data_IF_614595985068
#
_entry.id   IF_614595985068
#
_cell.length_a   1.000
_cell.length_b   1.000
_cell.length_c   1.000
_cell.angle_alpha   90.00
_cell.angle_beta   90.00
_cell.angle_gamma   90.00
#
_symmetry.space_group_name_H-M   'P 1'
#
loop_
_entity.id
_entity.type
_entity.pdbx_description
1 polymer ?
#
# COMPACT_ATOMS: atom_id res chain seq x y z
N UNK A 1 -9.59 17.31 21.28
CA UNK A 1 -9.69 18.43 20.61
C UNK A 1 -10.65 18.74 18.78
N UNK A 2 -10.03 17.51 18.31
CA UNK A 2 -10.75 17.21 16.71
C UNK A 2 -12.38 16.54 17.40
N UNK A 3 -12.71 15.86 18.22
CA UNK A 3 -13.79 15.77 18.18
C UNK A 3 -14.97 17.17 18.82
N UNK A 4 -14.57 18.09 19.05
CA UNK A 4 -15.31 19.50 19.14
C UNK A 4 -15.10 20.53 17.78
N UNK A 5 -14.03 20.28 17.04
CA UNK A 5 -13.61 20.92 15.61
C UNK A 5 -14.74 20.30 14.33
N UNK A 6 -14.87 19.01 14.89
CA UNK A 6 -15.71 18.44 13.31
C UNK A 6 -17.21 18.88 14.08
N UNK A 7 -18.06 19.52 12.65
CA UNK A 7 -19.11 18.90 12.44
C UNK A 7 -20.03 17.83 11.92
N UNK A 8 -21.05 17.31 12.54
CA UNK A 8 -21.43 16.28 12.48
C UNK A 8 -21.81 15.38 11.38
N UNK A 9 -21.68 16.63 10.48
CA UNK A 9 -21.75 15.31 8.59
C UNK A 9 -20.54 15.09 8.25
N UNK A 10 -20.94 13.69 7.77
CA UNK A 10 -19.58 12.60 7.30
C UNK A 10 -18.25 12.50 8.85
N UNK A 11 -18.93 13.36 10.22
CA UNK A 11 -17.75 12.83 11.11
C UNK A 11 -17.08 11.44 11.28
N UNK A 12 -17.72 10.23 10.72
CA UNK A 12 -17.28 9.27 10.96
C UNK A 12 -16.20 9.11 8.99
N UNK A 13 -16.36 9.92 8.46
CA UNK A 13 -15.61 9.47 7.00
C UNK A 13 -13.96 11.02 7.51
N UNK A 14 -14.55 11.94 8.18
CA UNK A 14 -13.87 12.52 8.07
C UNK A 14 -12.83 11.97 9.86
N UNK A 15 -13.09 11.05 10.39
CA UNK A 15 -12.51 10.19 11.28
C UNK A 15 -11.71 9.59 11.06
N UNK A 16 -11.76 8.85 10.08
CA UNK A 16 -11.51 7.76 9.19
C UNK A 16 -9.92 8.54 8.40
N UNK A 17 -10.22 9.42 7.93
CA UNK A 17 -9.43 10.35 6.97
C UNK A 17 -8.35 10.74 7.89
N UNK A 18 -8.87 11.34 9.21
CA UNK A 18 -8.03 12.30 10.69
C UNK A 18 -7.22 10.63 10.99
N UNK A 19 -7.87 9.62 11.08
CA UNK A 19 -6.93 8.29 11.94
C UNK A 19 -6.13 8.01 10.85
N UNK A 20 -6.07 8.25 9.58
CA UNK A 20 -5.25 7.25 9.06
C UNK A 20 -4.07 8.73 7.90
N UNK A 21 -4.78 9.97 7.56
CA UNK A 21 -3.74 10.40 6.96
C UNK A 21 -2.97 11.83 7.90
N UNK A 22 -4.08 11.78 9.01
CA UNK A 22 -3.36 12.82 10.39
C UNK A 22 -2.31 12.83 10.68
N UNK A 23 -1.83 11.17 10.96
CA UNK A 23 -0.32 10.81 11.43
C UNK A 23 0.86 10.89 10.45
N UNK A 24 0.23 10.41 8.91
CA UNK A 24 1.46 10.85 7.98
C UNK A 24 1.01 12.23 7.95
N UNK A 25 0.91 13.57 7.84
CA UNK A 25 0.69 14.66 7.85
C UNK A 25 1.46 15.48 9.16
N UNK A 26 1.37 14.75 10.41
CA UNK A 26 2.35 15.21 11.48
C UNK A 26 3.52 14.61 11.24
N UNK A 27 3.99 13.78 10.53
CA UNK A 27 4.93 13.30 10.61
C UNK A 27 5.76 14.16 9.76
N UNK A 28 5.24 14.19 8.22
CA UNK A 28 5.70 14.95 7.35
C UNK A 28 5.87 16.13 7.33
N UNK A 29 5.51 17.06 8.31
CA UNK A 29 5.28 18.35 8.91
C UNK A 29 6.24 18.87 9.70
N UNK A 30 7.62 19.59 9.29
CA UNK A 30 8.76 19.52 9.31
C UNK A 30 9.40 19.54 11.04
N UNK A 31 8.19 20.64 12.04
CA UNK A 31 8.73 20.99 13.35
C UNK A 31 7.86 19.63 14.21
N UNK A 32 6.99 19.06 13.58
CA UNK A 32 6.19 17.71 14.17
C UNK A 32 7.19 16.34 14.12
N UNK A 33 7.57 16.21 12.89
CA UNK A 33 8.08 14.82 12.56
C UNK A 33 9.27 15.14 13.75
N UNK A 34 10.60 15.79 13.37
CA UNK A 34 11.88 16.46 14.30
C UNK A 34 11.01 16.17 15.59
N UNK A 35 10.06 16.39 16.25
CA UNK A 35 9.64 16.60 17.75
C UNK A 35 9.67 14.87 17.83
N UNK A 36 9.01 13.80 16.65
CA UNK A 36 8.53 13.15 16.45
C UNK A 36 9.94 12.09 16.81
N UNK A 37 10.55 12.20 15.82
CA UNK A 37 11.68 11.26 15.44
C UNK A 37 12.37 11.60 16.62
N UNK A 38 13.03 12.32 18.03
CA UNK A 38 13.59 12.82 18.77
C UNK A 38 13.41 12.09 20.15
N UNK A 39 12.05 12.49 20.20
CA UNK A 39 11.30 11.40 21.00
C UNK A 39 11.39 9.98 21.01
N UNK A 40 11.22 9.27 19.85
CA UNK A 40 11.23 8.05 19.47
C UNK A 40 12.65 7.17 19.18
N UNK A 41 13.40 8.30 18.79
CA UNK A 41 14.97 7.46 19.13
C UNK A 41 15.70 7.31 21.00
N UNK A 42 15.26 8.75 21.43
CA UNK A 42 15.32 8.38 22.79
C UNK A 42 14.50 6.93 23.48
N UNK A 43 13.37 6.78 23.69
CA UNK A 43 13.01 6.14 23.91
C UNK A 43 13.30 4.46 23.77
N UNK A 44 13.47 4.41 22.29
CA UNK A 44 13.81 2.94 21.83
C UNK A 44 15.73 3.17 23.00
N UNK A 45 16.29 4.31 22.97
CA UNK A 45 17.80 3.72 23.44
C UNK A 45 17.87 3.67 25.27
N UNK A 46 15.94 4.10 25.47
CA UNK A 46 16.24 4.16 27.07
C UNK A 46 15.74 2.77 26.75
N UNK A 47 14.76 2.04 26.26
CA UNK A 47 14.38 0.70 26.48
C UNK A 47 15.43 -0.03 26.19
N UNK A 48 16.56 -0.04 25.08
CA UNK A 48 17.41 -1.14 24.78
C UNK A 48 18.29 -0.78 26.12
N UNK A 49 18.66 0.46 26.60
CA UNK A 49 19.75 0.15 27.89
C UNK A 49 19.02 -0.45 29.44
N UNK A 50 17.69 -0.02 29.34
CA UNK A 50 16.63 -0.89 30.23
C UNK A 50 17.04 -2.48 30.57
N UNK A 51 16.58 -3.03 28.91
CA UNK A 51 16.53 -4.43 28.54
C UNK A 51 18.01 -4.81 28.60
N UNK A 52 19.86 -4.16 28.65
CA UNK A 52 20.74 -4.34 28.72
C UNK A 52 21.27 -4.71 30.02
N UNK A 53 20.60 -3.82 30.85
CA UNK A 53 21.19 -3.51 32.44
C UNK A 53 19.93 -3.87 33.24
N UNK A 54 18.64 -5.16 32.70
CA UNK A 54 18.34 -5.53 33.57
C UNK A 54 18.75 -6.64 34.39
N UNK A 55 18.30 -7.20 36.12
CA UNK A 55 18.91 -7.45 37.02
C UNK A 55 19.28 -9.01 36.66
N UNK A 56 18.48 -9.44 36.06
CA UNK A 56 18.30 -10.87 35.63
C UNK A 56 19.16 -11.51 35.12
N UNK A 57 19.76 -9.99 34.07
CA UNK A 57 21.36 -10.53 33.14
C UNK A 57 20.37 -11.18 31.91
N UNK A 58 19.22 -11.55 31.73
CA UNK A 58 18.66 -12.34 30.31
C UNK A 58 18.94 -11.53 29.18
N UNK A 59 18.94 -10.33 29.28
CA UNK A 59 18.97 -9.63 27.83
C UNK A 59 20.75 -9.24 27.61
N UNK A 60 21.36 -9.51 28.66
CA UNK A 60 22.39 -8.67 28.03
C UNK A 60 23.27 -9.48 26.68
N UNK A 61 23.37 -10.65 26.29
CA UNK A 61 23.71 -10.86 24.90
C UNK A 61 22.49 -11.43 24.12
N UNK A 62 21.46 -10.75 24.37
CA UNK A 62 20.52 -11.05 23.34
C UNK A 62 20.49 -10.69 22.57
N UNK A 63 20.04 -11.01 21.06
CA UNK A 63 20.12 -10.12 19.75
C UNK A 63 18.70 -9.36 20.01
N UNK A 64 18.72 -8.42 19.38
CA UNK A 64 17.60 -7.06 19.43
C UNK A 64 17.06 -6.87 17.50
N UNK A 65 15.64 -7.13 17.58
CA UNK A 65 14.58 -6.86 16.65
C UNK A 65 13.97 -5.94 16.84
N UNK A 66 13.85 -4.92 15.83
CA UNK A 66 12.95 -3.83 15.49
C UNK A 66 11.76 -4.16 14.76
N UNK A 67 10.70 -3.43 15.26
CA UNK A 67 9.77 -3.76 14.63
C UNK A 67 8.96 -2.56 14.26
N UNK A 68 8.99 -2.27 12.94
CA UNK A 68 8.06 -1.01 12.13
C UNK A 68 6.78 -1.71 11.80
N UNK A 69 5.56 -1.10 12.68
CA UNK A 69 4.39 -1.27 11.85
C UNK A 69 3.73 0.36 11.60
N UNK A 70 3.16 -0.23 9.96
CA UNK A 70 2.61 1.59 9.20
C UNK A 70 3.76 2.27 9.22
N UNK A 71 3.69 3.79 9.36
CA UNK A 71 4.46 4.92 9.64
C UNK A 71 6.04 4.39 10.41
N UNK A 72 5.88 3.48 11.55
CA UNK A 72 6.27 3.30 12.26
C UNK A 72 7.72 2.46 11.25
N UNK A 73 7.92 1.71 10.12
CA UNK A 73 8.56 1.50 9.68
C UNK A 73 9.70 2.42 8.76
N UNK A 74 9.03 3.55 8.64
CA UNK A 74 9.47 4.83 7.81
C UNK A 74 10.52 5.24 8.92
N UNK A 75 9.90 5.59 10.22
CA UNK A 75 10.51 6.09 11.24
C UNK A 75 11.64 5.23 11.46
N UNK A 76 11.39 4.18 11.84
CA UNK A 76 12.60 3.04 12.23
C UNK A 76 13.81 3.13 11.07
N UNK A 77 13.23 2.98 10.04
CA UNK A 77 14.37 3.19 9.00
C UNK A 77 15.48 4.27 9.06
N UNK A 78 14.29 5.91 9.14
CA UNK A 78 15.15 6.72 9.24
C UNK A 78 16.04 6.75 10.57
N UNK A 79 15.81 6.33 11.73
CA UNK A 79 16.82 6.28 12.63
C UNK A 79 18.04 5.41 12.27
N UNK A 80 17.78 3.90 12.10
CA UNK A 80 18.66 3.08 11.60
C UNK A 80 19.84 3.47 10.47
N UNK A 81 19.64 3.97 9.33
CA UNK A 81 20.16 4.28 8.01
C UNK A 81 21.02 5.67 8.55
N UNK A 82 20.24 7.01 9.25
CA UNK A 82 20.35 8.17 9.12
C UNK A 82 19.80 8.70 7.98
N UNK A 83 19.15 8.01 6.88
CA UNK A 83 18.34 8.92 6.35
C UNK A 83 16.79 9.60 6.32
N UNK A 84 16.97 11.17 5.89
CA UNK A 84 15.47 11.54 5.92
C UNK A 84 14.58 10.82 4.82
N UNK A 85 13.54 10.29 5.48
CA UNK A 85 12.33 10.17 4.72
C UNK A 85 11.23 11.18 4.81
N UNK A 86 11.81 12.35 5.45
CA UNK A 86 11.03 13.68 5.13
C UNK A 86 11.66 14.93 4.94
N UNK A 87 10.74 15.70 4.88
CA UNK A 87 11.27 17.19 5.14
C UNK A 87 11.97 17.99 6.12
N UNK A 88 13.06 17.67 6.73
CA UNK A 88 13.50 18.23 8.16
C UNK A 88 14.64 19.09 7.48
N UNK A 89 15.03 20.46 7.80
CA UNK A 89 16.52 21.37 8.35
C UNK A 89 17.14 20.72 9.35
N UNK A 90 16.85 20.22 10.54
CA UNK A 90 17.47 19.42 11.16
C UNK A 90 18.73 18.23 11.00
N UNK A 91 19.67 18.42 11.37
CA UNK A 91 20.99 17.95 10.92
C UNK A 91 21.48 16.96 12.50
N UNK A 92 20.57 16.38 13.05
CA UNK A 92 20.16 15.31 13.91
C UNK A 92 20.87 14.13 13.12
N UNK A 93 21.42 13.47 14.48
CA UNK A 93 22.34 12.03 13.71
C UNK A 93 21.92 11.36 15.05
N UNK A 94 21.06 10.02 14.53
CA UNK A 94 20.94 9.08 15.39
C UNK A 94 21.95 7.62 16.16
N UNK A 95 21.78 7.37 16.40
CA UNK A 95 23.22 6.41 17.30
C UNK A 95 22.76 5.64 18.02
N UNK A 96 21.94 4.46 18.05
CA UNK A 96 22.01 3.56 18.70
C UNK A 96 22.59 2.57 19.77
N UNK A 97 22.39 2.66 21.03
CA UNK A 97 23.65 2.22 21.97
C UNK A 97 23.89 0.94 21.86
N UNK A 98 22.81 0.31 21.36
CA UNK A 98 22.96 -1.30 21.28
C UNK A 98 22.83 -1.33 19.43
N UNK A 99 23.49 -2.79 18.80
CA UNK A 99 23.23 -2.96 17.69
C UNK A 99 21.60 -3.38 17.42
N UNK A 100 20.85 -3.57 16.30
CA UNK A 100 20.24 -3.77 15.86
C UNK A 100 20.12 -4.96 14.79
N UNK A 101 19.99 -6.49 15.53
CA UNK A 101 20.03 -7.66 14.29
C UNK A 101 19.18 -7.87 13.07
N UNK A 102 18.04 -7.21 13.45
CA UNK A 102 16.70 -7.42 12.89
C UNK A 102 15.62 -6.14 12.54
N UNK A 103 15.26 -6.21 11.49
CA UNK A 103 14.40 -5.08 11.02
C UNK A 103 13.12 -5.47 10.25
N UNK A 104 11.95 -5.49 11.04
CA UNK A 104 10.69 -6.15 10.76
C UNK A 104 9.80 -5.08 9.95
N UNK A 105 9.59 -4.46 9.22
CA UNK A 105 8.49 -4.42 8.32
C UNK A 105 7.06 -4.35 8.25
N UNK A 106 6.11 -3.91 8.72
CA UNK A 106 4.81 -4.50 8.68
C UNK A 106 3.91 -3.21 7.73
N UNK A 107 3.16 -3.45 6.78
CA UNK A 107 2.61 -2.62 6.55
C UNK A 107 2.91 -1.19 5.95
N UNK A 108 4.11 -1.45 5.21
CA UNK A 108 5.17 -0.13 5.23
C UNK A 108 5.14 0.93 4.06
N UNK A 109 4.82 1.74 4.36
CA UNK A 109 4.88 3.42 3.16
C UNK A 109 6.04 3.41 2.76
N UNK A 110 7.22 3.44 3.74
CA UNK A 110 8.61 3.42 3.27
C UNK A 110 8.99 3.85 1.83
N UNK A 111 9.12 2.67 0.90
CA UNK A 111 9.03 2.67 -0.64
C UNK A 111 8.40 4.09 -1.42
N UNK A 112 7.31 4.52 -0.48
CA UNK A 112 6.77 4.98 -1.58
C UNK A 112 7.45 6.68 -0.91
N UNK A 113 7.27 6.72 0.39
CA UNK A 113 8.49 8.19 1.05
C UNK A 113 9.78 8.46 0.20
N UNK A 114 10.43 7.08 -0.11
CA UNK A 114 11.61 7.05 -0.63
C UNK A 114 11.60 7.63 -1.42
N UNK A 115 10.87 7.00 -2.38
CA UNK A 115 10.46 7.44 -3.83
C UNK A 115 10.62 8.77 -3.94
N UNK A 116 9.72 9.32 -3.28
CA UNK A 116 9.51 11.08 -3.20
C UNK A 116 10.66 11.62 -2.47
N UNK A 117 11.33 11.35 -1.49
CA UNK A 117 12.13 12.37 -1.21
C UNK A 117 13.24 11.57 -1.28
N UNK A 118 13.65 10.30 -2.00
CA UNK A 118 15.50 10.11 -2.15
C UNK A 118 15.02 9.40 -3.34
N UNK A 119 15.23 10.43 -4.87
CA UNK A 119 14.48 10.17 -6.03
C UNK A 119 15.56 9.20 -6.42
N UNK A 120 16.98 9.71 -6.26
CA UNK A 120 18.21 8.97 -6.33
C UNK A 120 18.12 7.74 -6.26
N UNK A 121 17.46 7.26 -5.31
CA UNK A 121 17.30 5.42 -4.89
C UNK A 121 16.87 5.11 -6.27
N UNK A 122 16.31 5.49 -7.08
CA UNK A 122 15.05 4.89 -8.20
C UNK A 122 16.24 4.69 -9.22
N UNK A 123 17.18 5.04 -9.47
CA UNK A 123 18.24 5.01 -10.68
C UNK A 123 19.85 4.33 -9.66
N UNK A 124 19.80 4.42 -8.69
CA UNK A 124 21.01 4.58 -8.26
C UNK A 124 21.05 3.26 -7.20
N UNK A 125 19.98 2.91 -6.35
CA UNK A 125 19.65 1.72 -5.95
C UNK A 125 19.84 1.92 -4.38
N UNK A 126 18.71 1.39 -3.59
CA UNK A 126 18.60 1.75 -1.78
C UNK A 126 19.87 -0.04 -1.42
N UNK A 127 20.71 1.17 -0.59
CA UNK A 127 21.61 0.38 -0.23
C UNK A 127 21.04 0.08 1.73
N UNK A 128 20.67 -1.27 1.79
CA UNK A 128 20.28 -1.55 3.40
C UNK A 128 21.83 -1.49 3.97
N UNK A 129 21.75 -1.29 5.48
CA UNK A 129 23.11 -1.35 6.89
C UNK A 129 23.08 -2.82 6.31
N UNK A 130 24.80 -3.03 6.07
CA UNK A 130 25.48 -4.23 6.32
C UNK A 130 24.95 -5.15 7.94
N UNK A 131 24.76 -5.94 8.58
CA UNK A 131 24.35 -6.90 8.89
C UNK A 131 23.29 -6.52 10.26
N UNK A 132 22.50 -6.10 9.72
CA UNK A 132 20.72 -6.08 9.89
C UNK A 132 20.21 -6.84 9.02
N UNK A 133 19.22 -8.31 9.52
CA UNK A 133 18.22 -8.77 8.64
C UNK A 133 16.72 -8.28 8.15
N UNK A 134 17.01 -7.79 6.99
CA UNK A 134 15.57 -7.04 6.64
C UNK A 134 14.61 -7.35 6.05
N UNK A 135 13.03 -7.31 6.66
CA UNK A 135 12.15 -8.54 6.33
C UNK A 135 10.61 -7.02 6.04
N UNK A 136 10.48 -7.03 4.73
CA UNK A 136 9.36 -6.34 4.75
C UNK A 136 8.03 -7.17 4.21
N UNK A 137 7.26 -6.94 5.08
CA UNK A 137 6.17 -8.20 5.37
C UNK A 137 4.11 -6.84 4.98
N UNK A 138 3.61 -7.39 3.99
CA UNK A 138 2.31 -6.45 4.14
C UNK A 138 1.28 -7.24 3.20
N UNK A 139 0.45 -7.22 3.30
CA UNK A 139 -0.77 -7.58 2.80
C UNK A 139 -1.18 -7.26 1.73
N UNK A 140 -1.77 -7.72 0.37
CA UNK A 140 -1.37 -7.26 -0.83
C UNK A 140 -2.80 -6.53 -0.76
N UNK A 141 -3.74 -5.91 -0.18
CA UNK A 141 -4.91 -5.32 -0.45
C UNK A 141 -4.55 -3.91 1.06
N UNK A 142 -3.59 -3.68 1.00
CA UNK A 142 -2.85 -2.69 2.07
C UNK A 142 -2.43 -1.79 1.32
N UNK A 143 -3.48 -0.33 1.17
CA UNK A 143 -2.93 0.30 0.52
C UNK A 143 -1.95 1.26 0.53
N UNK A 144 -1.64 1.23 1.75
CA UNK A 144 -0.68 2.42 2.00
C UNK A 144 0.72 0.93 2.10
N UNK A 145 1.09 -0.70 1.93
CA UNK A 145 2.22 -0.86 2.22
C UNK A 145 2.48 -0.95 0.77
N UNK A 146 3.92 -1.04 0.05
CA UNK A 146 4.79 -0.97 -0.70
C UNK A 146 6.10 -1.87 -0.97
N UNK A 147 6.25 -2.83 -1.79
CA UNK A 147 7.63 -3.52 -1.90
C UNK A 147 8.63 -2.44 -1.77
N UNK A 148 9.84 -3.10 -1.63
CA UNK A 148 11.11 -2.39 -1.64
C UNK A 148 12.05 -2.48 -2.31
N UNK A 149 12.38 -3.78 -2.25
CA UNK A 149 13.15 -4.87 -3.39
C UNK A 149 12.94 -3.92 -5.12
N UNK A 150 12.07 -3.29 -5.45
CA UNK A 150 12.54 -2.32 -6.67
C UNK A 150 13.33 -1.31 -6.75
N UNK A 151 13.48 -0.81 -5.45
CA UNK A 151 14.27 0.43 -5.30
C UNK A 151 15.61 -0.12 -4.39
N UNK A 152 16.01 -1.44 -4.09
CA UNK A 152 16.97 -2.09 -4.08
C UNK A 152 17.84 -2.65 -4.81
N UNK A 153 17.11 -2.80 -6.13
CA UNK A 153 17.49 -3.76 -7.43
C UNK A 153 16.66 -2.88 -8.60
N UNK A 154 17.02 -1.77 -8.97
CA UNK A 154 16.27 -0.91 -9.77
C UNK A 154 16.98 -1.16 -11.18
N UNK A 155 17.97 -1.94 -11.40
CA UNK A 155 17.99 -2.00 -12.48
C UNK A 155 17.54 -3.45 -12.88
N UNK A 156 17.04 -4.27 -12.15
CA UNK A 156 16.20 -5.56 -12.30
C UNK A 156 14.85 -5.65 -12.89
N UNK A 157 14.35 -6.16 -14.50
CA UNK A 157 13.73 -5.87 -14.89
C UNK A 157 12.46 -7.28 -14.45
N UNK A 158 12.66 -8.48 -13.74
CA UNK A 158 11.85 -9.14 -13.26
C UNK A 158 12.31 -9.54 -11.98
N UNK A 159 12.04 -9.01 -11.14
CA UNK A 159 11.98 -9.38 -9.64
C UNK A 159 10.91 -9.99 -9.08
N UNK A 160 11.24 -11.28 -8.63
CA UNK A 160 10.78 -12.59 -8.33
C UNK A 160 9.20 -11.56 -7.32
N UNK A 161 8.21 -12.54 -7.39
CA UNK A 161 6.60 -11.82 -6.90
C UNK A 161 7.37 -12.33 -5.14
N UNK A 162 6.36 -11.48 -3.75
CA UNK A 162 6.94 -11.67 -2.60
C UNK A 162 6.27 -12.99 -2.23
N UNK A 163 6.99 -13.93 -1.07
CA UNK A 163 6.94 -15.21 -0.63
C UNK A 163 5.77 -14.99 0.31
N UNK A 164 5.02 -15.96 -0.21
CA UNK A 164 3.99 -16.17 0.59
C UNK A 164 3.89 -16.96 2.31
N UNK A 165 3.67 -15.85 3.25
CA UNK A 165 3.81 -16.66 4.62
C UNK A 165 2.45 -17.41 4.70
N UNK A 166 2.74 -18.67 5.17
CA UNK A 166 1.30 -19.94 5.63
C UNK A 166 0.85 -19.06 6.51
N UNK A 167 -0.25 -19.65 6.49
CA UNK A 167 -1.58 -19.15 7.83
C UNK A 167 -1.13 -19.51 8.84
N UNK A 168 -0.74 -18.94 10.07
CA UNK A 168 -0.66 -19.61 11.21
C UNK A 168 -1.02 -20.40 11.70
N UNK A 169 -2.89 -20.48 11.58
CA UNK A 169 -3.93 -21.23 12.18
C UNK A 169 -3.89 -22.94 11.82
N UNK A 170 -3.42 -22.56 10.77
CA UNK A 170 -3.86 -24.08 9.48
C UNK A 170 -2.17 -24.45 9.05
N UNK A 171 -1.13 -24.07 9.30
CA UNK A 171 -0.06 -23.93 8.04
C UNK A 171 -0.31 -24.12 6.85
N UNK A 172 -1.33 -23.75 6.31
CA UNK A 172 -1.71 -24.03 4.65
C UNK A 172 -1.80 -22.31 4.09
N UNK A 173 -1.73 -22.88 3.00
CA UNK A 173 -2.44 -21.23 2.16
C UNK A 173 -3.65 -20.45 2.29
N UNK A 174 -3.75 -19.81 3.22
CA UNK A 174 -5.38 -18.70 3.27
C UNK A 174 -4.89 -18.19 2.14
N UNK A 175 -5.44 -18.84 0.96
CA UNK A 175 -5.51 -17.83 -0.06
C UNK A 175 -6.43 -16.88 0.09
N UNK A 176 -6.47 -15.37 -0.16
CA UNK A 176 -7.27 -13.95 -0.12
C UNK A 176 -8.06 -14.24 -0.96
N UNK A 177 -8.63 -15.28 -1.37
CA UNK A 177 -9.85 -15.59 -2.18
C UNK A 177 -11.05 -14.60 -1.77
N UNK A 178 -11.03 -15.20 -0.32
CA UNK A 178 -12.63 -14.55 -0.06
C UNK A 178 -12.89 -13.12 0.06
N UNK A 179 -11.65 -12.40 0.23
CA UNK A 179 -11.44 -10.65 0.85
C UNK A 179 -11.23 -10.44 -0.98
N UNK A 180 -10.40 -11.14 -1.76
CA UNK A 180 -10.39 -10.84 -3.13
C UNK A 180 -11.59 -11.11 -3.83
N UNK A 181 -12.55 -12.07 -3.75
CA UNK A 181 -13.88 -12.00 -4.22
C UNK A 181 -14.56 -10.59 -3.50
N UNK A 182 -14.67 -10.68 -2.35
CA UNK A 182 -15.21 -9.10 -1.91
C UNK A 182 -14.93 -8.15 -2.18
N UNK A 183 -13.70 -7.90 -2.59
CA UNK A 183 -13.13 -6.70 -2.91
C UNK A 183 -13.49 -6.62 -4.05
N UNK A 184 -13.14 -7.63 -5.12
CA UNK A 184 -13.67 -7.80 -6.97
C UNK A 184 -14.92 -7.36 -7.05
N UNK A 185 -15.81 -7.94 -6.19
CA UNK A 185 -17.62 -7.79 -6.24
C UNK A 185 -17.63 -6.25 -5.67
N UNK A 186 -16.90 -5.76 -4.25
CA UNK A 186 -16.90 -4.24 -4.16
C UNK A 186 -16.36 -3.22 -5.41
N UNK A 187 -15.24 -3.72 -5.88
CA UNK A 187 -14.57 -2.46 -7.13
C UNK A 187 -15.95 -2.93 -8.47
N UNK A 188 -16.59 -4.03 -8.55
CA UNK A 188 -17.56 -4.21 -9.87
C UNK A 188 -18.63 -3.22 -8.84
N UNK A 189 -18.99 -3.34 -7.98
CA UNK A 189 -20.57 -2.72 -7.48
C UNK A 189 -20.44 -1.33 -7.35
N UNK A 190 -18.82 -0.30 -7.22
CA UNK A 190 -18.71 0.87 -7.57
C UNK A 190 -18.37 1.19 -9.25
N UNK A 191 -17.66 0.16 -9.87
CA UNK A 191 -17.69 0.41 -11.79
C UNK A 191 -19.15 0.68 -12.15
N UNK A 192 -20.31 -0.74 -11.43
CA UNK A 192 -21.65 -0.58 -11.84
C UNK A 192 -22.12 1.02 -10.82
N UNK A 193 -22.03 0.74 -10.28
CA UNK A 193 -22.70 2.19 -9.52
C UNK A 193 -22.02 3.45 -9.99
N UNK A 194 -21.21 3.79 -10.66
CA UNK A 194 -20.24 4.81 -11.15
C UNK A 194 -20.96 4.80 -12.55
N UNK A 195 -21.03 3.56 -13.59
CA UNK A 195 -21.94 3.42 -15.02
C UNK A 195 -22.97 3.72 -14.55
N UNK A 196 -23.86 3.69 -13.41
CA UNK A 196 -25.18 4.42 -13.38
C UNK A 196 -25.21 5.26 -13.02
N UNK A 197 -24.49 5.96 -12.41
CA UNK A 197 -24.44 7.73 -11.93
C UNK A 197 -23.97 8.31 -13.40
N UNK A 198 -23.15 8.04 -13.86
CA UNK A 198 -22.48 8.14 -15.25
C UNK A 198 -23.94 8.04 -16.63
N UNK A 199 -24.80 6.76 -16.35
CA UNK A 199 -26.11 7.04 -17.19
C UNK A 199 -27.45 7.66 -16.70
N UNK A 200 -27.14 7.85 -15.53
CA UNK A 200 -28.10 8.57 -14.78
C UNK A 200 -28.16 10.48 -15.06
N UNK A 201 -26.31 10.35 -15.18
CA UNK A 201 -26.01 11.91 -15.57
C UNK A 201 -26.42 12.10 -16.86
N UNK A 202 -25.90 11.48 -17.87
CA UNK A 202 -25.56 11.59 -19.08
C UNK A 202 -27.42 11.68 -19.38
N UNK A 203 -28.48 10.59 -19.25
CA UNK A 203 -29.44 10.95 -19.76
C UNK A 203 -30.84 12.15 -19.18
N UNK A 204 -29.72 12.66 -17.88
CA UNK A 204 -30.06 14.12 -17.87
C UNK A 204 -29.12 14.82 -18.23
N UNK A 205 -28.11 15.13 -18.79
CA UNK A 205 -27.69 16.13 -19.41
C UNK A 205 -28.00 15.79 -20.76
N UNK A 206 -28.21 14.93 -21.37
CA UNK A 206 -28.09 14.79 -23.10
C UNK A 206 -29.89 15.73 -23.12
N UNK A 207 -30.93 15.03 -22.28
CA UNK A 207 -32.25 16.22 -22.38
C UNK A 207 -32.04 17.31 -22.31
N UNK A 208 -31.10 18.06 -21.01
CA UNK A 208 -30.77 19.14 -21.07
C UNK A 208 -30.05 20.56 -22.13
N UNK A 209 -28.66 19.52 -22.59
CA UNK A 209 -28.36 19.73 -23.76
C UNK A 209 -28.86 19.96 -25.06
N UNK A 210 -30.00 19.08 -25.72
CA UNK A 210 -30.40 18.86 -26.95
C UNK A 210 -32.00 20.18 -27.07
N UNK A 211 -32.22 20.91 -25.89
CA UNK A 211 -32.27 22.12 -26.41
C UNK A 211 -32.38 23.11 -27.32
N UNK A 212 -31.17 23.01 -28.22
CA UNK A 212 -30.86 23.67 -29.46
C UNK A 212 -29.79 23.36 -29.98
N UNK A 213 -30.32 23.55 -31.70
CA UNK A 213 -29.92 22.65 -32.82
C UNK A 213 -29.92 23.87 -33.25
N UNK A 214 -29.33 24.05 -34.59
CA UNK A 214 -27.76 24.11 -34.44
C UNK A 214 -26.83 25.45 -35.53
N UNK A 215 -25.78 25.04 -35.45
CA UNK A 215 -24.81 25.45 -36.50
C UNK A 215 -23.12 25.48 -36.55
N UNK A 216 -22.88 24.57 -37.47
CA UNK A 216 -21.36 24.62 -38.30
C UNK A 216 -20.02 24.54 -37.38
N UNK A 217 -19.10 23.68 -37.80
CA UNK A 217 -17.72 23.73 -37.98
C UNK A 217 -16.60 23.78 -36.86
N UNK A 218 -16.17 22.48 -36.66
CA UNK A 218 -15.19 22.23 -36.12
C UNK A 218 -14.80 20.43 -35.72
N UNK A 219 -14.88 19.99 -37.00
CA UNK A 219 -13.62 18.83 -37.46
C UNK A 219 -12.00 18.83 -37.04
N UNK A 220 -11.74 18.34 -36.18
CA UNK A 220 -10.58 18.82 -35.85
C UNK A 220 -9.94 18.18 -34.29
N UNK A 221 -10.48 17.43 -33.58
CA UNK A 221 -9.67 16.67 -32.18
C UNK A 221 -10.50 15.41 -31.65
N UNK A 222 -11.41 15.44 -31.52
CA UNK A 222 -12.35 14.72 -30.65
C UNK A 222 -12.87 13.07 -31.51
N UNK A 223 -12.33 12.99 -32.79
CA UNK A 223 -12.14 11.33 -33.09
C UNK A 223 -10.95 10.68 -33.18
N UNK A 224 -9.99 11.30 -32.49
CA UNK A 224 -8.45 10.85 -32.34
C UNK A 224 -9.13 10.41 -30.79
N UNK A 225 -9.70 10.78 -29.93
CA UNK A 225 -10.04 10.36 -28.51
C UNK A 225 -10.91 9.37 -28.50
N UNK A 226 -11.90 9.33 -29.27
CA UNK A 226 -13.03 8.42 -29.23
C UNK A 226 -12.34 7.60 -29.63
N UNK A 227 -11.11 7.24 -31.02
CA UNK A 227 -10.78 5.62 -31.82
C UNK A 227 -9.64 5.46 -30.39
N UNK A 228 -8.97 6.37 -29.53
CA UNK A 228 -8.32 6.00 -28.35
C UNK A 228 -9.16 4.76 -27.42
N UNK A 229 -10.26 5.58 -26.81
CA UNK A 229 -11.63 4.90 -26.06
C UNK A 229 -11.52 3.10 -26.53
N UNK A 230 -12.08 3.48 -27.83
CA UNK A 230 -12.43 2.33 -28.81
C UNK A 230 -11.62 0.86 -28.60
N UNK A 231 -10.18 1.67 -28.56
CA UNK A 231 -9.12 0.31 -28.45
C UNK A 231 -9.19 -0.16 -26.83
N UNK A 232 -8.55 1.00 -26.20
CA UNK A 232 -8.94 0.22 -24.64
C UNK A 232 -10.36 -0.55 -24.05
N UNK A 233 -11.36 -0.27 -24.81
CA UNK A 233 -12.64 -0.82 -24.65
C UNK A 233 -12.56 -2.44 -25.27
N UNK A 234 -11.64 -2.68 -26.47
CA UNK A 234 -11.71 -4.18 -26.79
C UNK A 234 -10.59 -4.60 -26.37
N UNK A 235 -9.63 -3.99 -25.58
CA UNK A 235 -8.46 -5.38 -24.78
C UNK A 235 -8.92 -5.27 -23.33
N UNK A 236 -10.15 -4.30 -22.99
CA UNK A 236 -11.04 -4.51 -21.77
C UNK A 236 -12.04 -5.86 -22.07
N UNK A 237 -12.59 -5.91 -23.21
CA UNK A 237 -13.37 -7.08 -23.66
C UNK A 237 -13.04 -7.81 -23.68
N UNK A 238 -11.72 -8.26 -24.29
CA UNK A 238 -10.67 -8.99 -24.43
C UNK A 238 -10.16 -10.08 -23.50
N UNK A 239 -9.61 -9.02 -22.21
CA UNK A 239 -10.05 -9.40 -21.01
C UNK A 239 -10.95 -10.07 -20.01
N UNK A 240 -12.02 -9.35 -20.28
CA UNK A 240 -13.16 -9.94 -20.05
C UNK A 240 -13.90 -11.83 -20.45
N UNK A 241 -13.07 -11.82 -21.44
CA UNK A 241 -13.49 -12.69 -22.31
C UNK A 241 -12.79 -13.61 -21.65
N UNK A 242 -11.46 -13.71 -21.63
CA UNK A 242 -10.22 -14.72 -20.98
C UNK A 242 -10.87 -14.85 -19.51
N UNK A 243 -11.59 -13.77 -18.84
CA UNK A 243 -11.91 -13.98 -17.48
C UNK A 243 -12.93 -15.09 -17.44
N UNK A 244 -14.01 -14.75 -18.33
CA UNK A 244 -15.17 -16.41 -18.68
C UNK A 244 -14.61 -17.18 -19.14
N UNK A 245 -13.82 -17.43 -19.83
CA UNK A 245 -13.28 -18.92 -20.41
C UNK A 245 -12.45 -19.12 -19.18
N UNK A 246 -11.90 -18.75 -18.74
CA UNK A 246 -11.09 -19.05 -17.19
C UNK A 246 -12.08 -19.64 -16.58
N UNK A 247 -13.17 -19.05 -16.09
CA UNK A 247 -14.58 -19.37 -15.29
C UNK A 247 -15.13 -21.11 -15.88
N UNK A 248 -15.32 -20.76 -17.14
CA UNK A 248 -15.62 -22.00 -17.88
C UNK A 248 -15.06 -23.04 -17.73
N UNK A 249 -13.56 -22.80 -17.63
CA UNK A 249 -12.67 -24.04 -17.62
C UNK A 249 -12.37 -24.49 -16.19
N UNK A 250 -12.46 -23.66 -15.38
CA UNK A 250 -12.37 -24.16 -13.75
C UNK A 250 -14.11 -24.94 -13.20
N UNK A 251 -15.09 -24.66 -14.05
CA UNK A 251 -15.80 -25.21 -13.95
C UNK A 251 -16.83 -26.32 -14.59
N UNK A 252 -15.82 -27.00 -15.97
CA UNK A 252 -15.66 -27.92 -16.71
C UNK A 252 -14.81 -28.96 -15.76
N UNK A 253 -14.01 -28.19 -15.10
CA UNK A 253 -12.85 -29.29 -14.07
C UNK A 253 -13.42 -29.61 -12.64
N UNK A 254 -14.44 -28.79 -12.47
CA UNK A 254 -14.99 -29.24 -10.98
C UNK A 254 -16.19 -30.08 -11.49
N UNK A 255 -16.70 -30.13 -12.30
CA UNK A 255 -18.06 -31.11 -12.97
C UNK A 255 -17.44 -32.54 -13.32
N UNK A 256 -15.88 -32.58 -13.66
CA UNK A 256 -15.55 -33.90 -13.61
C UNK A 256 -15.35 -34.36 -12.74
N UNK A 257 -14.92 -33.60 -11.88
CA UNK A 257 -14.31 -33.98 -10.17
C UNK A 257 -15.19 -34.69 -9.77
N UNK A 258 -16.96 -34.43 -9.99
CA UNK A 258 -17.97 -33.91 -8.46
C UNK A 258 -18.83 -35.50 -9.06
N UNK A 259 -18.18 -36.02 -10.62
CA UNK A 259 -18.88 -36.84 -11.16
C UNK A 259 -17.94 -38.44 -11.04
N UNK A 260 -16.65 -38.45 -10.57
CA UNK A 260 -15.54 -39.18 -10.05
C UNK A 260 -15.88 -39.48 -8.59
N UNK A 261 -16.70 -39.31 -7.58
CA UNK A 261 -16.85 -39.67 -6.43
C UNK A 261 -18.27 -40.22 -6.25
N UNK A 262 -19.31 -40.52 -6.75
CA UNK A 262 -20.03 -41.66 -6.42
C UNK A 262 -20.27 -43.03 -7.64
N UNK A 263 -18.88 -43.51 -7.62
CA UNK A 263 -19.41 -45.19 -7.62
C UNK A 263 -17.80 -45.79 -7.64
N UNK A 264 -17.78 -46.83 -6.67
CA UNK A 264 -16.81 -48.16 -6.21
C UNK A 264 -15.62 -47.27 -4.78
#
# INVERSE_FOLDING_TARGET
VFNRININTMAETRKIVNLSAGDIICFLHPRYGDYIMLNLYNDINKTLESLKNDESGRFKHSKICLLGYSLGSAMAYEILHNVKVRISDNNLKYELKSKIDYLFMLGSPLSALLSLYKPEYINDGLKLISGIKFYNIFHGFDPVAFRIEPLIYPKVNNISDPVLINYWRNNGARYWFEWDKNMQNAKIAIVQNLNDITSAITNGFYKFLWKSEPNTEEQGTLNKNLCYNKCESKDINMFLLKVKENQRKIESTFIYKRIGFQTM
#
